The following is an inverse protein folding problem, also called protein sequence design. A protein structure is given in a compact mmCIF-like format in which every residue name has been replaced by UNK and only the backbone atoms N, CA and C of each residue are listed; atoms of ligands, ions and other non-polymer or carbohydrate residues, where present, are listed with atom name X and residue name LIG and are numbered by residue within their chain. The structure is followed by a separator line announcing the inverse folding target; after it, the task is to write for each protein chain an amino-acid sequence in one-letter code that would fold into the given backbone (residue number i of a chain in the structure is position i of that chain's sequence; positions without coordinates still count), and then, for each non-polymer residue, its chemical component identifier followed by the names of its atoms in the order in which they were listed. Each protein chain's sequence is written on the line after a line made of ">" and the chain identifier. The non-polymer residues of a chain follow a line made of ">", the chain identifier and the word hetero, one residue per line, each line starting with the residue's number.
data_IF_208738387310
#
_entry.id   IF_208738387310
#
_cell.length_a   1.000
_cell.length_b   1.000
_cell.length_c   1.000
_cell.angle_alpha   90.00
_cell.angle_beta   90.00
_cell.angle_gamma   90.00
#
_symmetry.space_group_name_H-M   'P 1'
#
loop_
_entity.id
_entity.type
_entity.pdbx_description
1 polymer ?
#
# COMPACT_ATOMS: atom_id res chain seq x y z
N UNK A 1 19.43 -15.23 0.00
CA UNK A 1 18.95 -13.51 0.06
C UNK A 1 19.03 -13.26 1.24
N UNK A 2 19.76 -12.70 2.32
CA UNK A 2 20.11 -12.81 3.63
C UNK A 2 19.43 -10.92 3.56
N UNK A 3 18.19 -11.39 4.47
CA UNK A 3 17.52 -9.98 4.70
C UNK A 3 17.54 -9.85 6.04
N UNK A 4 18.19 -8.36 6.35
CA UNK A 4 18.28 -7.52 7.79
C UNK A 4 17.01 -6.82 7.91
N UNK A 5 16.18 -7.37 9.25
CA UNK A 5 15.35 -6.08 9.98
C UNK A 5 16.42 -4.76 9.71
N UNK A 6 15.41 -3.53 9.36
CA UNK A 6 15.85 -2.11 8.67
C UNK A 6 14.92 -1.47 10.31
N UNK A 7 15.88 -0.99 10.39
CA UNK A 7 15.17 0.52 11.97
C UNK A 7 14.19 0.90 11.35
N UNK A 8 13.27 1.71 11.63
CA UNK A 8 12.16 2.73 11.23
C UNK A 8 12.71 3.93 11.84
N UNK A 9 12.30 5.24 11.17
CA UNK A 9 12.15 6.66 11.07
C UNK A 9 11.06 7.02 12.42
N UNK A 10 11.38 7.77 12.86
CA UNK A 10 10.65 8.54 13.97
C UNK A 10 9.11 8.66 13.00
N UNK A 11 9.59 9.23 11.55
CA UNK A 11 7.97 9.14 10.68
C UNK A 11 6.90 7.92 10.22
N UNK A 12 8.19 6.75 10.33
CA UNK A 12 7.68 5.37 9.76
C UNK A 12 6.99 4.89 10.86
N UNK A 13 7.40 5.05 12.03
CA UNK A 13 6.71 4.59 13.39
C UNK A 13 5.29 5.41 13.38
N UNK A 14 5.23 6.27 13.55
CA UNK A 14 4.15 7.51 13.43
C UNK A 14 2.99 6.78 12.37
N UNK A 15 3.52 6.92 10.99
CA UNK A 15 2.69 5.80 10.38
C UNK A 15 1.98 4.49 10.29
N UNK A 16 3.14 3.81 10.86
CA UNK A 16 2.92 2.59 11.63
C UNK A 16 1.73 2.32 12.64
N UNK A 17 1.58 2.96 12.88
CA UNK A 17 1.02 3.58 14.32
C UNK A 17 -0.60 3.71 13.94
N UNK A 18 -1.04 4.01 12.78
CA UNK A 18 -2.32 4.77 12.65
C UNK A 18 -2.72 3.51 11.90
N UNK A 19 -1.78 2.98 10.86
CA UNK A 19 -2.03 1.43 10.18
C UNK A 19 -2.63 0.33 10.66
N UNK A 20 -2.09 -0.23 12.01
CA UNK A 20 -2.01 -0.86 13.17
C UNK A 20 -3.53 -0.60 12.90
N UNK A 21 -4.68 -2.13 13.01
CA UNK A 21 -5.61 -2.03 13.70
C UNK A 21 -6.58 -1.44 12.17
N UNK A 22 -6.06 -1.35 11.28
CA UNK A 22 -6.93 -1.36 10.31
C UNK A 22 -6.96 -2.42 9.06
N UNK A 23 -7.61 -2.13 8.05
CA UNK A 23 -7.67 -3.58 7.46
C UNK A 23 -7.47 -2.99 6.05
N UNK A 24 -6.90 -4.01 5.03
CA UNK A 24 -6.00 -3.52 3.92
C UNK A 24 -7.38 -3.75 2.74
N UNK A 25 -7.96 -3.21 2.27
CA UNK A 25 -9.39 -3.05 1.38
C UNK A 25 -9.09 -3.29 -0.06
N UNK A 26 -7.65 -3.16 -0.76
CA UNK A 26 -7.41 -3.67 -1.63
C UNK A 26 -5.82 -2.06 -2.06
N UNK A 27 -4.85 -2.41 -3.10
CA UNK A 27 -3.92 -1.61 -3.52
C UNK A 27 -4.02 -1.27 -5.09
N UNK A 28 -3.50 -0.43 -5.41
CA UNK A 28 -2.34 -0.36 -6.79
C UNK A 28 -1.27 0.15 -6.95
N UNK A 29 -0.37 -0.18 -8.24
CA UNK A 29 0.96 0.21 -8.35
C UNK A 29 0.82 1.58 -9.22
N UNK A 30 1.53 2.24 -8.46
CA UNK A 30 1.72 3.49 -9.60
C UNK A 30 2.82 4.33 -9.47
N UNK A 31 3.65 4.92 -10.18
CA UNK A 31 4.71 4.79 -10.25
C UNK A 31 5.78 4.23 -9.65
N UNK A 32 6.62 4.37 -8.66
CA UNK A 32 7.82 4.12 -7.41
C UNK A 32 7.43 3.66 -6.60
N UNK A 33 5.83 3.18 -6.15
CA UNK A 33 5.14 3.04 -4.60
C UNK A 33 3.93 2.07 -5.46
N UNK A 34 3.91 1.27 -3.93
CA UNK A 34 2.24 0.68 -3.46
C UNK A 34 1.41 1.76 -3.08
N UNK A 35 0.20 1.58 -3.07
CA UNK A 35 -0.53 2.62 -2.31
C UNK A 35 -1.63 1.31 -2.01
N UNK A 36 -1.91 1.52 -0.58
CA UNK A 36 -3.17 0.56 -0.29
C UNK A 36 -4.14 1.58 0.59
N UNK A 37 -5.39 1.07 -0.47
CA UNK A 37 -6.47 1.45 1.02
C UNK A 37 -6.95 0.92 1.49
N UNK A 38 -7.00 1.86 2.90
CA UNK A 38 -7.30 1.48 4.17
C UNK A 38 -8.89 1.52 4.33
N UNK A 39 -9.79 0.62 5.02
CA UNK A 39 -10.93 0.43 5.77
C UNK A 39 -11.53 2.14 6.62
N UNK A 40 -10.54 2.82 7.21
CA UNK A 40 -10.32 4.22 7.69
C UNK A 40 -10.47 5.16 7.10
N UNK A 41 -10.26 4.96 5.31
CA UNK A 41 -10.51 6.14 4.19
C UNK A 41 -9.35 7.08 4.07
N UNK A 42 -8.13 5.97 4.39
CA UNK A 42 -6.50 6.58 4.25
C UNK A 42 -6.12 5.38 3.45
N UNK A 43 -5.12 6.42 2.62
CA UNK A 43 -4.04 5.66 1.65
C UNK A 43 -2.67 5.91 2.17
N UNK A 44 -2.34 4.01 2.40
CA UNK A 44 -0.66 4.09 3.03
C UNK A 44 0.23 3.96 1.40
N UNK A 45 0.62 4.73 1.74
CA UNK A 45 1.45 4.76 0.63
C UNK A 45 3.25 4.05 1.04
N UNK A 46 3.33 3.07 0.08
CA UNK A 46 5.10 2.77 0.38
C UNK A 46 5.50 2.49 -0.65
N UNK A 47 6.98 3.63 -0.34
CA UNK A 47 7.85 3.78 -1.72
C UNK A 47 8.89 2.83 -1.94
N UNK A 48 9.94 2.89 -3.36
CA UNK A 48 10.47 2.10 -3.55
C UNK A 48 11.60 1.83 -2.52
N UNK A 49 11.99 2.93 -1.85
CA UNK A 49 13.01 2.84 -0.72
C UNK A 49 12.75 2.77 0.32
N UNK A 50 11.11 2.25 1.00
CA UNK A 50 11.16 1.82 1.82
C UNK A 50 10.22 2.65 2.99
N UNK A 51 10.58 4.00 2.53
CA UNK A 51 9.58 5.44 3.00
C UNK A 51 8.15 4.86 2.87
N UNK A 52 7.33 5.55 3.77
CA UNK A 52 6.04 5.31 3.88
C UNK A 52 5.36 6.89 3.83
N UNK A 53 3.89 7.28 3.67
CA UNK A 53 3.20 8.10 3.66
C UNK A 53 2.10 7.50 4.20
N UNK A 54 0.91 8.18 4.78
CA UNK A 54 -0.22 8.14 4.50
C UNK A 54 -1.10 9.56 5.01
N UNK A 55 -2.09 9.54 4.00
CA UNK A 55 -2.95 10.38 3.37
C UNK A 55 -4.18 10.11 3.76
N UNK A 56 -5.15 11.01 3.43
CA UNK A 56 -6.95 11.03 3.41
C UNK A 56 -7.02 10.59 1.83
N UNK A 57 -7.97 9.34 1.27
CA UNK A 57 -7.87 8.93 0.17
C UNK A 57 -7.91 10.07 -0.81
N UNK A 58 -8.64 11.04 -0.80
CA UNK A 58 -9.32 12.04 -1.56
C UNK A 58 -8.02 13.01 -1.53
N UNK A 59 -6.93 13.59 -1.19
CA UNK A 59 -5.85 14.08 -1.28
C UNK A 59 -4.82 13.48 -1.51
N UNK A 60 -4.87 12.15 -1.06
CA UNK A 60 -3.87 10.90 -1.62
C UNK A 60 -4.10 10.95 -3.43
N UNK A 61 -5.31 10.68 -3.79
CA UNK A 61 -5.73 10.68 -5.14
C UNK A 61 -5.38 12.02 -6.38
N UNK A 62 -5.61 13.16 -5.44
CA UNK A 62 -5.37 14.37 -6.14
C UNK A 62 -4.19 14.41 -6.26
N UNK A 63 -3.17 14.35 -5.42
CA UNK A 63 -1.85 14.26 -5.28
C UNK A 63 -0.82 13.36 -6.07
N UNK A 64 -1.69 11.82 -6.25
CA UNK A 64 -0.85 10.89 -7.08
C UNK A 64 -0.20 11.69 -8.51
N UNK A 65 0.89 12.13 -8.20
CA UNK A 65 1.78 12.68 -9.51
C UNK A 65 2.63 10.97 -10.16
N UNK A 66 1.81 10.57 -10.89
CA UNK A 66 2.44 9.43 -11.59
C UNK A 66 2.16 10.11 -13.34
N UNK A 67 3.38 10.07 -13.85
CA UNK A 67 3.28 11.01 -15.56
C UNK A 67 2.52 10.44 -16.64
N UNK A 68 1.57 9.22 -16.21
CA UNK A 68 0.80 8.40 -16.68
C UNK A 68 -0.63 8.48 -16.47
N UNK A 69 -0.56 9.19 -15.14
CA UNK A 69 -2.16 9.48 -14.81
C UNK A 69 -3.26 10.58 -15.34
N UNK A 70 -4.37 9.82 -16.58
CA UNK A 70 -4.88 11.46 -16.46
C UNK A 70 -6.43 11.79 -15.91
N UNK A 71 -7.10 12.64 -15.74
CA UNK A 71 -8.06 13.37 -15.07
C UNK A 71 -8.93 11.77 -15.07
N UNK A 72 -9.21 11.70 -15.77
CA UNK A 72 -10.19 10.18 -15.92
C UNK A 72 -9.49 9.42 -15.22
N UNK A 73 -7.98 9.28 -14.96
CA UNK A 73 -7.90 7.79 -14.30
C UNK A 73 -8.18 8.44 -12.82
N UNK A 74 -7.62 9.54 -12.43
CA UNK A 74 -7.98 10.06 -11.12
C UNK A 74 -9.76 9.85 -11.06
N UNK A 75 -10.25 9.77 -11.57
CA UNK A 75 -11.71 10.03 -11.45
C UNK A 75 -12.28 8.32 -11.68
N UNK A 76 -11.88 7.06 -11.79
CA UNK A 76 -11.78 6.19 -12.27
C UNK A 76 -11.03 5.45 -10.29
N UNK A 77 -9.79 6.08 -10.06
CA UNK A 77 -9.64 6.02 -9.09
C UNK A 77 -10.69 6.37 -7.85
N UNK A 78 -11.12 7.26 -7.73
CA UNK A 78 -12.03 7.88 -6.55
C UNK A 78 -13.34 6.96 -6.84
N UNK A 79 -13.89 6.42 -7.95
CA UNK A 79 -14.59 5.40 -7.70
C UNK A 79 -14.16 3.70 -7.52
N UNK A 80 -13.33 3.50 -7.48
CA UNK A 80 -12.98 2.56 -7.48
C UNK A 80 -12.65 2.31 -5.60
N UNK A 81 -11.70 3.48 -5.29
CA UNK A 81 -11.83 3.73 -3.60
C UNK A 81 -12.86 3.86 -3.17
N UNK A 82 -14.13 4.55 -3.37
CA UNK A 82 -15.45 4.31 -2.70
C UNK A 82 -16.12 3.23 -2.85
N UNK A 83 -16.11 2.32 -3.73
CA UNK A 83 -16.73 1.02 -3.94
C UNK A 83 -15.85 0.14 -3.08
N UNK A 84 -14.54 0.38 -3.22
CA UNK A 84 -13.82 -0.50 -1.90
C UNK A 84 -14.14 0.02 -0.39
N UNK A 85 -14.36 1.14 -0.29
CA UNK A 85 -14.67 1.52 1.32
C UNK A 85 -16.49 1.30 1.30
N UNK A 86 -17.05 0.99 0.22
CA UNK A 86 -18.24 0.63 0.45
C UNK A 86 -18.91 -0.88 0.82
N UNK A 87 -17.66 -1.99 0.29
CA UNK A 87 -18.05 -2.84 -0.27
C UNK A 87 -17.20 -3.98 0.18
N UNK A 88 -16.20 -3.57 0.71
CA UNK A 88 -14.82 -3.62 1.44
C UNK A 88 -14.03 -4.47 -0.31
N UNK A 89 -13.08 -5.98 0.48
CA UNK A 89 -12.61 -6.74 -0.56
C UNK A 89 -13.26 -7.29 -1.19
N UNK A 90 -14.90 -7.58 -1.29
CA UNK A 90 -15.51 -8.02 -2.10
C UNK A 90 -16.31 -7.13 -3.49
N UNK A 91 -15.30 -6.00 -3.58
CA UNK A 91 -15.88 -5.20 -4.51
C UNK A 91 -14.86 -5.56 -5.71
N UNK A 92 -16.31 -5.54 -6.67
CA UNK A 92 -15.80 -6.18 -8.28
C UNK A 92 -15.75 -5.33 -9.25
N UNK A 93 -15.14 -5.46 -10.68
CA UNK A 93 -15.34 -4.27 -11.46
C UNK A 93 -14.41 -2.86 -11.32
N UNK A 94 -13.28 -3.17 -10.17
CA UNK A 94 -12.98 -2.16 -10.10
C UNK A 94 -11.72 -1.96 -11.24
N UNK A 95 -11.28 -0.67 -11.76
CA UNK A 95 -10.55 -0.50 -13.19
C UNK A 95 -8.88 -0.38 -12.80
N UNK A 96 -8.69 0.10 -11.37
CA UNK A 96 -7.93 0.69 -11.26
C UNK A 96 -7.07 -0.01 -10.16
N UNK A 97 -8.13 -0.59 -8.72
CA UNK A 97 -6.97 -1.13 -7.82
C UNK A 97 -7.82 -2.28 -8.28
N UNK A 98 -6.86 -3.36 -7.65
CA UNK A 98 -6.84 -4.81 -7.16
C UNK A 98 -7.63 -4.62 -5.47
N UNK A 99 -8.46 -5.60 -5.52
CA UNK A 99 -9.08 -5.60 -4.07
C UNK A 99 -8.54 -6.61 -3.46
N UNK A 100 -8.43 -7.04 -2.12
CA UNK A 100 -7.26 -7.45 -1.89
C UNK A 100 -7.93 -9.00 -1.25
N UNK A 101 -7.27 -9.87 -2.27
CA UNK A 101 -7.81 -11.36 -2.23
C UNK A 101 -7.78 -12.08 -0.62
N UNK A 102 -7.32 -11.81 0.26
CA UNK A 102 -7.29 -12.05 1.53
C UNK A 102 -7.64 -11.32 2.63
N UNK A 103 -8.25 -11.09 3.77
CA UNK A 103 -8.67 -10.29 4.97
C UNK A 103 -7.15 -10.07 5.87
N UNK A 104 -6.70 -8.92 6.05
CA UNK A 104 -5.63 -8.24 6.28
C UNK A 104 -5.94 -6.80 7.12
N UNK A 105 -6.34 -7.47 8.48
CA UNK A 105 -6.43 -6.54 9.73
C UNK A 105 -5.22 -6.90 10.20
N UNK A 106 -4.29 -5.36 10.17
CA UNK A 106 -3.08 -5.22 9.97
C UNK A 106 -2.41 -5.26 11.92
N UNK A 107 -1.90 -6.64 12.10
CA UNK A 107 -1.62 -6.58 13.25
C UNK A 107 0.12 -5.88 13.99
N UNK A 108 0.80 -6.18 12.85
CA UNK A 108 2.26 -5.32 12.61
C UNK A 108 2.71 -4.99 11.35
N UNK A 109 3.61 -4.31 11.62
CA UNK A 109 4.64 -4.20 9.74
C UNK A 109 5.41 -4.50 10.37
N UNK A 110 6.76 -5.07 9.74
CA UNK A 110 8.15 -5.50 9.79
C UNK A 110 8.75 -4.79 8.69
N UNK A 111 10.09 -4.20 8.36
CA UNK A 111 10.47 -3.97 7.52
C UNK A 111 12.29 -4.49 7.40
N UNK A 112 12.70 -4.81 6.44
CA UNK A 112 13.65 -5.47 5.78
C UNK A 112 14.65 -4.73 4.96
N UNK A 113 15.63 -5.01 4.59
CA UNK A 113 16.72 -4.65 3.71
C UNK A 113 17.48 -5.67 3.13
N UNK A 114 17.69 -5.70 2.30
CA UNK A 114 19.10 -6.32 1.05
C UNK A 114 19.46 -5.71 0.23
N UNK A 115 20.36 -5.20 0.56
CA UNK A 115 21.72 -4.31 -0.61
C UNK A 115 20.46 -3.05 -1.33
N UNK A 116 19.92 -2.99 -2.71
CA UNK A 116 19.22 -2.21 -3.26
C UNK A 116 17.67 -2.59 -2.49
N UNK A 117 17.38 -4.03 -2.15
CA UNK A 117 15.70 -3.98 -1.82
C UNK A 117 15.52 -3.83 -0.59
N UNK A 118 14.09 -3.38 -0.77
CA UNK A 118 13.50 -3.27 0.66
C UNK A 118 12.42 -5.08 0.35
N UNK A 119 11.52 -5.30 1.70
CA UNK A 119 10.84 -6.11 1.79
C UNK A 119 10.00 -5.33 2.85
N UNK A 120 9.14 -4.91 3.11
CA UNK A 120 8.21 -4.84 4.23
C UNK A 120 6.66 -5.58 3.79
N UNK A 121 6.60 -6.23 5.80
CA UNK A 121 5.78 -7.64 5.68
C UNK A 121 4.68 -7.09 6.82
N UNK A 122 3.36 -6.98 5.78
CA UNK A 122 2.14 -6.13 6.77
C UNK A 122 1.76 -7.70 7.06
N UNK A 123 1.82 -8.02 8.31
CA UNK A 123 1.42 -8.90 9.32
C UNK A 123 -0.33 -8.68 9.76
N UNK A 124 -1.33 -9.52 9.09
CA UNK A 124 -2.41 -9.08 9.47
C UNK A 124 -3.07 -10.50 10.35
N UNK A 125 -3.96 -10.38 10.76
CA UNK A 125 -4.78 -11.37 11.58
C UNK A 125 -4.91 -12.70 10.94
N UNK A 126 -5.89 -12.85 9.48
CA UNK A 126 -5.95 -13.99 8.65
C UNK A 126 -4.73 -14.73 7.34
N UNK A 127 -4.38 -13.17 7.15
CA UNK A 127 -3.22 -13.52 6.01
C UNK A 127 -1.97 -12.37 5.86
N UNK A 128 -1.10 -12.35 5.50
CA UNK A 128 0.22 -11.26 5.48
C UNK A 128 -0.16 -10.80 4.22
N UNK A 129 0.71 -9.68 4.10
CA UNK A 129 0.81 -9.07 2.28
C UNK A 129 2.71 -8.88 2.42
N UNK A 130 3.43 -9.05 1.66
CA UNK A 130 4.49 -8.65 1.52
C UNK A 130 4.66 -7.82 0.36
N UNK A 131 5.51 -7.03 0.51
CA UNK A 131 5.85 -5.81 -0.42
C UNK A 131 7.32 -5.73 -0.80
N UNK A 132 7.47 -6.59 -1.58
CA UNK A 132 9.21 -5.98 -2.15
C UNK A 132 9.51 -4.86 -3.19
N UNK A 133 10.36 -4.43 -3.00
CA UNK A 133 10.76 -3.37 -4.03
C UNK A 133 12.11 -3.83 -3.99
N UNK A 134 12.69 -2.69 -5.23
CA UNK A 134 14.06 -2.67 -5.74
C UNK A 134 14.08 -1.57 -6.47
N UNK A 135 15.34 -0.37 -5.58
CA UNK A 135 16.00 0.91 -6.07
C UNK A 135 16.64 0.59 -7.24
N UNK A 136 17.38 -0.41 -7.93
CA UNK A 136 17.78 -0.69 -9.14
C UNK A 136 17.04 -0.15 -10.14
N UNK A 137 15.57 -1.24 -9.88
CA UNK A 137 15.19 -1.33 -11.58
C UNK A 137 13.52 -0.45 -11.18
N UNK A 138 13.59 0.79 -10.05
CA UNK A 138 11.81 1.19 -9.92
C UNK A 138 11.08 0.07 -9.17
N UNK A 139 11.06 -1.33 -9.17
CA UNK A 139 10.06 -2.34 -9.07
C UNK A 139 9.53 -2.27 -7.92
N UNK A 140 8.03 -2.27 -7.66
CA UNK A 140 7.09 -2.89 -6.61
C UNK A 140 6.40 -3.86 -7.10
N UNK A 141 6.72 -5.04 -5.76
CA UNK A 141 5.59 -6.14 -6.10
C UNK A 141 4.58 -6.36 -4.85
N UNK A 142 3.57 -6.89 -5.29
CA UNK A 142 2.87 -7.43 -3.96
C UNK A 142 2.56 -8.43 -4.13
N UNK A 143 2.77 -9.39 -2.75
CA UNK A 143 2.42 -10.90 -2.45
C UNK A 143 1.57 -10.99 -1.37
N UNK A 144 0.90 -12.17 -1.68
CA UNK A 144 0.12 -12.77 -0.37
C UNK A 144 0.44 -13.42 -0.09
N UNK A 145 0.68 -13.69 1.25
CA UNK A 145 1.33 -14.82 2.24
C UNK A 145 0.29 -15.67 3.01
#
# INVERSE_FOLDING_TARGET
>A
MDWTELETSTHQDHVIKHVLGATVLGWLIAGEAAHFLLDIGFLWTVYVDGEMNLLPQGVAIAELDADDLTASDRTELALDAQQLLAEGREASGLKRFTAAPVECLITSVELFSSNSQRRIVVIGESANIEIETSLENAQVIINTV
#
